data_IF_947228421283
#
_entry.id   IF_947228421283
#
_cell.length_a   1.000
_cell.length_b   1.000
_cell.length_c   1.000
_cell.angle_alpha   90.00
_cell.angle_beta   90.00
_cell.angle_gamma   90.00
#
_symmetry.space_group_name_H-M   'P 1'
#
loop_
_entity.id
_entity.type
_entity.pdbx_description
1 polymer ?
#
# COMPACT_ATOMS: atom_id res chain seq x y z
N UNK A 1 -16.45 0.44 -11.79
CA UNK A 1 -15.03 0.60 -12.04
C UNK A 1 -14.82 1.94 -12.20
N UNK A 2 -16.07 3.15 -12.87
CA UNK A 2 -15.60 4.38 -13.02
C UNK A 2 -14.48 5.49 -12.10
N UNK A 3 -14.54 4.96 -10.95
CA UNK A 3 -14.29 5.83 -9.70
C UNK A 3 -12.90 5.17 -8.79
N UNK A 4 -12.34 3.94 -9.36
CA UNK A 4 -11.42 3.31 -9.26
C UNK A 4 -10.10 3.30 -10.07
N UNK A 5 -9.21 3.54 -8.96
CA UNK A 5 -7.83 4.33 -9.85
C UNK A 5 -6.79 3.17 -9.41
N UNK A 6 -5.93 2.95 -10.13
CA UNK A 6 -5.17 2.07 -10.00
C UNK A 6 -3.65 2.12 -8.74
N UNK A 7 -3.79 1.47 -7.88
CA UNK A 7 -2.51 1.89 -6.75
C UNK A 7 -1.44 0.64 -6.76
N UNK A 8 -0.59 1.02 -5.99
CA UNK A 8 0.42 0.12 -5.81
C UNK A 8 1.25 0.38 -4.09
N UNK A 9 1.40 -1.39 -3.77
CA UNK A 9 1.51 -0.93 -2.48
C UNK A 9 3.56 -1.43 -3.03
N UNK A 10 4.50 -0.50 -2.16
CA UNK A 10 5.53 -0.69 -2.81
C UNK A 10 6.57 -1.18 -1.20
N UNK A 11 6.97 -2.04 -1.55
CA UNK A 11 8.15 -2.06 -0.31
C UNK A 11 9.67 -1.68 -0.51
N UNK A 12 9.93 -0.51 0.63
CA UNK A 12 11.16 0.19 0.72
C UNK A 12 12.24 -0.81 1.08
N UNK A 13 12.20 -2.21 0.98
CA UNK A 13 13.88 -2.90 0.98
C UNK A 13 14.12 -2.93 -0.16
N UNK A 14 13.64 -3.34 -1.55
CA UNK A 14 13.81 -4.21 -2.66
C UNK A 14 13.32 -3.16 -3.65
N UNK A 15 11.77 -2.41 -3.59
CA UNK A 15 11.13 -1.31 -4.75
C UNK A 15 10.04 -2.42 -4.83
N UNK A 16 9.66 -3.57 -4.29
CA UNK A 16 9.05 -4.52 -5.19
C UNK A 16 7.62 -3.87 -5.07
N UNK A 17 7.29 -4.39 -5.55
CA UNK A 17 5.62 -3.54 -6.09
C UNK A 17 4.19 -4.61 -6.51
N UNK A 18 2.90 -3.96 -6.06
CA UNK A 18 2.38 -5.22 -5.27
C UNK A 18 0.97 -4.16 -6.07
N UNK A 19 -0.02 -4.96 -6.89
CA UNK A 19 -1.07 -4.23 -7.40
C UNK A 19 -2.09 -4.94 -7.74
N UNK A 20 -3.19 -4.09 -8.59
CA UNK A 20 -4.26 -5.07 -8.36
C UNK A 20 -4.33 -5.67 -9.74
N UNK A 21 -4.13 -6.61 -9.85
CA UNK A 21 -4.31 -7.75 -11.37
C UNK A 21 -5.54 -7.37 -12.12
N UNK A 22 -5.80 -7.59 -13.21
CA UNK A 22 -6.73 -7.75 -14.01
C UNK A 22 -7.51 -6.10 -14.03
N UNK A 23 -6.51 -5.17 -13.24
CA UNK A 23 -7.25 -3.87 -13.73
C UNK A 23 -7.47 -3.28 -15.03
N UNK A 24 -8.50 -2.79 -15.67
CA UNK A 24 -8.58 -1.82 -16.55
C UNK A 24 -8.71 -0.31 -16.19
N UNK A 25 -8.22 -0.11 -15.15
CA UNK A 25 -8.03 1.73 -15.08
C UNK A 25 -7.05 2.12 -15.75
N UNK A 26 -7.94 3.65 -16.05
CA UNK A 26 -7.10 4.22 -16.91
C UNK A 26 -5.53 4.81 -16.66
N UNK A 27 -5.26 5.16 -15.44
CA UNK A 27 -3.95 5.59 -15.39
C UNK A 27 -3.33 4.43 -14.96
N UNK A 28 -3.91 3.04 -15.09
CA UNK A 28 -2.37 2.14 -15.32
C UNK A 28 -1.69 2.40 -16.77
N UNK A 29 -2.15 3.23 -17.60
CA UNK A 29 -1.15 3.52 -18.81
C UNK A 29 0.13 4.58 -17.91
N UNK A 30 0.33 5.18 -17.01
CA UNK A 30 1.29 5.95 -16.18
C UNK A 30 1.96 4.79 -15.40
N UNK A 31 1.70 3.50 -15.16
CA UNK A 31 2.56 2.42 -15.09
C UNK A 31 4.11 2.50 -15.18
N UNK A 32 4.42 2.63 -16.16
CA UNK A 32 5.70 3.18 -16.85
C UNK A 32 6.83 4.46 -15.94
N UNK A 33 5.59 5.39 -15.25
CA UNK A 33 6.40 6.02 -14.81
C UNK A 33 6.59 6.51 -13.42
N UNK A 34 5.35 4.74 -12.92
CA UNK A 34 5.62 4.90 -11.23
C UNK A 34 6.31 3.44 -11.25
N UNK A 35 6.80 2.86 -11.92
CA UNK A 35 7.63 1.72 -11.96
C UNK A 35 7.49 0.55 -13.48
N UNK A 36 7.62 -0.97 -13.43
CA UNK A 36 7.76 -1.28 -14.59
C UNK A 36 6.62 -2.23 -14.45
N UNK A 37 6.24 -2.97 -13.29
CA UNK A 37 5.52 -4.48 -13.27
C UNK A 37 5.20 -4.53 -11.94
N UNK A 38 3.74 -4.99 -11.50
CA UNK A 38 3.87 -5.55 -10.35
C UNK A 38 3.31 -7.08 -10.16
N UNK A 39 3.07 -7.04 -8.82
CA UNK A 39 2.40 -8.66 -8.24
C UNK A 39 1.73 -7.95 -8.15
N UNK A 40 0.71 -9.66 -8.37
CA UNK A 40 -0.77 -9.59 -7.74
C UNK A 40 -1.07 -9.36 -6.51
N UNK A 41 -1.33 -8.58 -5.51
CA UNK A 41 -2.04 -7.96 -4.71
C UNK A 41 -2.56 -9.01 -3.72
N UNK A 42 -3.64 -9.67 -4.45
CA UNK A 42 -4.60 -10.91 -3.66
C UNK A 42 -3.67 -11.89 -3.65
N UNK A 43 -2.18 -12.45 -4.01
CA UNK A 43 -1.55 -13.70 -3.70
C UNK A 43 -0.69 -12.96 -2.41
N UNK A 44 -0.69 -11.88 -1.56
CA UNK A 44 -0.02 -11.35 -0.71
C UNK A 44 0.12 -10.69 0.41
N UNK A 45 0.07 -10.61 1.93
CA UNK A 45 -0.59 -10.35 2.42
C UNK A 45 0.54 -8.80 2.90
N UNK A 46 -0.14 -8.11 3.84
CA UNK A 46 0.75 -7.14 4.54
C UNK A 46 2.17 -7.56 5.21
N UNK A 47 2.67 -8.72 5.77
CA UNK A 47 3.57 -9.24 6.30
C UNK A 47 4.18 -9.57 5.76
N UNK A 48 4.00 -9.74 3.86
CA UNK A 48 4.88 -10.60 3.23
C UNK A 48 5.44 -8.77 2.34
N UNK A 49 5.18 -7.76 2.82
CA UNK A 49 5.52 -5.99 2.19
C UNK A 49 6.32 -5.12 2.69
N UNK A 50 5.93 -5.97 4.17
CA UNK A 50 6.46 -5.33 5.50
C UNK A 50 8.18 -5.45 5.79
N UNK A 51 8.64 -4.41 5.78
CA UNK A 51 10.03 -4.68 6.14
C UNK A 51 10.55 -5.59 7.12
N UNK A 52 11.64 -6.02 7.55
CA UNK A 52 11.57 -6.97 8.67
C UNK A 52 11.30 -6.17 9.85
N UNK A 53 10.85 -7.20 10.83
CA UNK A 53 10.07 -6.90 12.20
C UNK A 53 10.95 -6.66 12.96
N UNK A 54 12.73 -6.35 13.18
CA UNK A 54 13.21 -5.89 13.85
C UNK A 54 13.72 -4.51 13.06
N UNK A 55 13.32 -3.68 12.21
CA UNK A 55 13.44 -2.49 11.90
C UNK A 55 13.02 -1.52 13.04
N UNK A 56 13.54 -0.61 13.48
CA UNK A 56 13.07 0.98 14.22
C UNK A 56 11.84 1.29 14.39
N UNK A 57 11.36 1.16 12.92
CA UNK A 57 10.54 1.62 12.17
C UNK A 57 10.03 0.83 10.42
N UNK A 58 8.91 -0.09 11.00
CA UNK A 58 9.07 -0.86 9.94
C UNK A 58 7.85 0.21 8.85
N UNK A 59 8.10 0.29 7.34
CA UNK A 59 7.42 1.10 7.10
C UNK A 59 7.25 0.52 5.14
N UNK A 60 6.25 1.05 4.83
CA UNK A 60 6.27 0.97 2.99
C UNK A 60 5.10 2.07 2.34
N UNK A 61 5.53 2.35 1.10
CA UNK A 61 4.48 2.98 0.76
C UNK A 61 3.23 2.70 -0.13
N UNK A 62 1.86 3.54 0.11
CA UNK A 62 1.10 2.95 -0.90
C UNK A 62 0.62 4.45 -1.90
N UNK A 63 0.87 4.06 -3.02
CA UNK A 63 0.91 4.78 -4.35
C UNK A 63 -0.51 4.90 -4.34
N UNK A 64 -1.48 5.89 -5.05
CA UNK A 64 -2.91 5.73 -5.26
C UNK A 64 -3.16 7.09 -6.34
N UNK A 65 -3.76 6.28 -7.48
CA UNK A 65 -3.81 7.28 -8.61
C UNK A 65 -2.24 7.17 -9.60
N UNK A 66 -2.40 6.45 -10.46
CA UNK A 66 -1.22 6.06 -10.87
C UNK A 66 -0.60 7.70 -12.16
N UNK A 67 -1.34 8.22 -12.28
CA UNK A 67 -1.58 9.82 -13.03
C UNK A 67 -1.70 10.42 -11.92
N UNK A 68 -2.06 10.96 -10.84
CA UNK A 68 -1.80 11.84 -9.61
C UNK A 68 -1.01 11.65 -8.57
N UNK A 69 -0.36 10.41 -8.35
CA UNK A 69 1.02 10.21 -7.65
C UNK A 69 0.55 10.35 -6.35
N UNK A 70 -0.66 9.93 -5.66
CA UNK A 70 -0.82 10.17 -4.62
C UNK A 70 -0.34 9.14 -3.42
N UNK A 71 1.47 9.67 -3.01
CA UNK A 71 1.92 8.53 -2.18
C UNK A 71 1.10 8.89 -0.58
N UNK A 72 1.41 7.97 -0.31
CA UNK A 72 0.92 7.71 1.41
C UNK A 72 2.15 7.08 2.07
N UNK A 73 3.05 7.51 2.99
CA UNK A 73 3.47 6.54 3.80
C UNK A 73 3.19 5.81 4.83
N UNK A 74 3.26 4.83 5.03
CA UNK A 74 2.94 3.73 6.17
C UNK A 74 3.86 3.22 6.59
N UNK A 75 3.29 3.98 8.46
CA UNK A 75 4.21 3.34 9.54
C UNK A 75 3.84 2.06 9.94
N UNK A 76 4.14 1.00 10.51
CA UNK A 76 3.71 -0.19 11.61
C UNK A 76 3.95 0.51 12.90
N UNK A 77 3.62 1.37 13.84
CA UNK A 77 3.58 1.32 15.17
C UNK A 77 3.98 0.28 15.71
N UNK A 78 3.11 -0.34 15.80
CA UNK A 78 3.05 -1.57 16.91
C UNK A 78 2.40 -2.84 16.63
N UNK A 79 2.82 -4.10 16.40
CA UNK A 79 2.00 -5.41 16.21
C UNK A 79 1.85 -6.54 17.58
N UNK A 80 0.39 -6.18 18.48
CA UNK A 80 -0.07 -6.63 19.20
C UNK A 80 -0.23 -8.38 18.64
N UNK A 81 -0.23 -9.15 20.03
CA UNK A 81 -0.64 -10.12 20.15
C UNK A 81 -1.74 -10.77 19.35
N UNK A 82 -1.88 -11.42 18.14
CA UNK A 82 -3.40 -11.86 17.26
C UNK A 82 -4.72 -11.81 18.46
N UNK A 83 -4.38 -12.89 19.71
CA UNK A 83 -5.54 -12.95 20.59
C UNK A 83 -6.14 -12.01 21.42
N UNK A 84 -5.49 -10.61 21.45
CA UNK A 84 -6.00 -9.34 21.62
C UNK A 84 -6.51 -8.74 20.61
N UNK A 85 -6.41 -9.15 19.36
CA UNK A 85 -7.16 -8.57 17.84
C UNK A 85 -8.76 -8.91 18.37
N UNK A 86 -9.86 -7.94 18.59
CA UNK A 86 -11.05 -7.86 18.23
C UNK A 86 -11.59 -7.83 16.56
N UNK A 87 -10.76 -7.58 15.95
CA UNK A 87 -10.98 -7.93 14.26
C UNK A 87 -11.51 -5.90 13.66
N UNK A 88 -11.47 -5.00 14.21
CA UNK A 88 -12.12 -3.91 14.25
C UNK A 88 -11.29 -3.27 13.31
N UNK A 89 -11.11 -2.53 12.71
CA UNK A 89 -10.11 -0.77 12.45
C UNK A 89 -11.17 -0.01 12.90
N UNK A 90 -10.19 1.08 13.35
CA UNK A 90 -10.52 2.23 14.04
C UNK A 90 -9.79 3.29 13.40
N UNK A 91 -10.16 4.56 13.35
CA UNK A 91 -9.68 5.83 13.04
C UNK A 91 -9.23 6.50 15.04
N UNK A 92 -7.96 6.33 15.40
CA UNK A 92 -7.43 6.92 16.52
C UNK A 92 -7.33 8.38 16.15
N UNK A 93 -7.08 8.86 15.18
CA UNK A 93 -6.63 10.81 15.23
C UNK A 93 -6.33 10.64 13.61
N UNK A 94 -6.49 12.40 13.57
CA UNK A 94 -6.51 12.55 12.45
C UNK A 94 -6.35 14.37 12.25
N UNK A 95 -5.80 14.20 11.15
CA UNK A 95 -5.92 15.87 10.91
C UNK A 95 -5.73 16.59 10.01
N UNK A 96 -6.00 17.41 8.97
CA UNK A 96 -6.32 18.18 7.76
C UNK A 96 -7.41 17.76 6.86
N UNK A 97 -7.63 17.82 5.91
CA UNK A 97 -8.44 17.17 4.59
C UNK A 97 -7.59 16.07 3.80
N UNK A 98 -7.99 15.10 3.27
CA UNK A 98 -7.65 14.46 2.56
C UNK A 98 -7.27 15.53 1.23
N UNK A 99 -7.30 15.31 0.31
CA UNK A 99 -6.67 16.37 -1.20
C UNK A 99 -8.00 16.24 -1.81
#
# INVERSE_FOLDING_TARGET
TRNYHGYLFVDDSDGAQYGPDGGSHIDLMHLADNGHTYLDDHEFSLADILPQPDAKKPAFHYIYDLGDYWLHDIYVDAILPAPESDGKVALLAGSGACP
#
